data_IF_098412835112
#
_entry.id   IF_098412835112
#
_cell.length_a   1.000
_cell.length_b   1.000
_cell.length_c   1.000
_cell.angle_alpha   90.00
_cell.angle_beta   90.00
_cell.angle_gamma   90.00
#
_symmetry.space_group_name_H-M   'P 1'
#
loop_
_entity.id
_entity.type
_entity.pdbx_description
1 polymer ?
#
# COMPACT_ATOMS: atom_id res chain seq x y z
N UNK A 1 10.14 -24.88 2.44
CA UNK A 1 10.96 -23.03 1.66
C UNK A 1 12.07 -22.89 2.36
N UNK A 2 12.98 -22.81 1.32
CA UNK A 2 14.86 -22.55 1.56
C UNK A 2 14.40 -20.92 2.20
N UNK A 3 15.42 -20.39 2.82
CA UNK A 3 16.10 -18.83 3.18
C UNK A 3 16.00 -18.37 1.76
N UNK A 4 16.30 -18.98 0.82
CA UNK A 4 16.48 -18.11 -0.53
C UNK A 4 15.14 -18.11 -1.30
N UNK A 5 14.26 -18.86 -0.98
CA UNK A 5 12.72 -18.46 -1.93
C UNK A 5 12.06 -17.56 -0.50
N UNK A 6 12.42 -17.71 0.82
CA UNK A 6 12.14 -17.05 1.58
C UNK A 6 11.91 -15.32 1.05
N UNK A 7 12.79 -15.16 0.86
CA UNK A 7 13.50 -13.78 0.79
C UNK A 7 13.07 -13.53 -1.10
N UNK A 8 13.08 -14.19 -1.79
CA UNK A 8 12.66 -13.87 -2.64
C UNK A 8 11.01 -13.84 -2.95
N UNK A 9 10.12 -14.91 -2.25
CA UNK A 9 8.57 -14.46 -1.80
C UNK A 9 8.76 -13.15 -1.27
N UNK A 10 9.51 -12.63 -0.16
CA UNK A 10 9.51 -11.25 0.13
C UNK A 10 9.83 -10.32 -0.73
N UNK A 11 10.73 -10.14 -1.29
CA UNK A 11 10.79 -9.36 -2.99
C UNK A 11 9.33 -9.04 -3.38
N UNK A 12 9.40 -10.15 -4.02
CA UNK A 12 7.50 -10.51 -4.67
C UNK A 12 6.49 -9.66 -4.30
N UNK A 13 6.34 -10.09 -3.05
CA UNK A 13 5.32 -9.18 -2.21
C UNK A 13 5.82 -7.88 -2.11
N UNK A 14 6.54 -7.51 -1.72
CA UNK A 14 6.96 -5.88 -1.54
C UNK A 14 7.41 -5.41 -3.08
N UNK A 15 7.24 -5.77 -4.33
CA UNK A 15 7.43 -5.61 -5.57
C UNK A 15 9.10 -5.01 -5.74
N UNK A 16 9.65 -4.06 -5.28
CA UNK A 16 10.64 -2.89 -5.23
C UNK A 16 10.89 -3.02 -3.72
N UNK A 17 12.09 -3.00 -3.57
CA UNK A 17 12.98 -2.64 -1.66
C UNK A 17 14.58 -2.59 -1.96
N UNK A 18 14.75 -1.85 -1.08
CA UNK A 18 15.85 -1.29 -0.79
C UNK A 18 16.69 -2.24 0.52
N UNK A 19 17.90 -2.48 0.44
CA UNK A 19 18.47 -3.57 0.66
C UNK A 19 18.52 -3.17 2.42
N UNK A 20 18.48 -1.51 2.36
CA UNK A 20 18.14 -0.88 4.56
C UNK A 20 16.80 -1.51 4.80
N UNK A 21 15.74 -2.53 4.01
CA UNK A 21 14.41 -2.39 3.95
C UNK A 21 14.22 -3.64 4.18
N UNK A 22 14.81 -4.29 3.43
CA UNK A 22 15.63 -5.90 3.53
C UNK A 22 16.25 -6.00 5.13
N UNK A 23 17.04 -5.55 5.42
CA UNK A 23 17.54 -5.69 6.86
C UNK A 23 16.59 -5.45 7.60
N UNK A 24 16.17 -4.51 7.60
CA UNK A 24 14.81 -4.18 8.58
C UNK A 24 13.84 -4.86 8.89
N UNK A 25 13.62 -5.24 7.89
CA UNK A 25 12.58 -6.40 8.15
C UNK A 25 13.27 -7.90 8.20
N UNK A 26 14.59 -8.37 7.58
CA UNK A 26 14.60 -9.71 7.80
C UNK A 26 15.40 -10.05 9.25
N UNK A 27 15.59 -8.92 9.86
CA UNK A 27 16.55 -8.94 11.06
C UNK A 27 17.91 -9.69 11.07
N UNK A 28 18.59 -10.04 9.84
CA UNK A 28 19.85 -11.20 9.44
C UNK A 28 21.01 -10.70 10.39
N UNK A 29 20.98 -10.01 11.42
CA UNK A 29 22.32 -9.77 12.66
C UNK A 29 22.93 -8.47 12.12
N UNK A 30 23.65 -8.61 11.18
CA UNK A 30 24.29 -6.81 11.07
C UNK A 30 23.73 -7.06 9.28
N UNK A 31 23.51 -5.18 8.95
CA UNK A 31 23.19 -4.38 7.57
C UNK A 31 24.69 -5.02 6.84
N UNK A 32 26.09 -5.10 7.06
CA UNK A 32 26.74 -6.36 6.17
C UNK A 32 26.42 -7.15 5.81
N UNK A 33 26.28 -8.35 7.18
CA UNK A 33 25.60 -9.89 6.23
C UNK A 33 24.32 -9.45 5.52
N UNK A 34 23.02 -8.73 6.05
CA UNK A 34 22.36 -8.22 4.74
C UNK A 34 22.61 -8.20 3.22
N UNK A 35 23.90 -7.24 3.17
CA UNK A 35 24.31 -7.17 2.02
C UNK A 35 25.20 -8.64 1.30
N UNK A 36 25.91 -9.30 1.99
CA UNK A 36 26.27 -10.31 1.50
C UNK A 36 25.42 -11.23 1.19
N UNK A 37 24.09 -11.54 1.95
CA UNK A 37 22.92 -12.59 1.35
C UNK A 37 22.16 -11.99 0.29
N UNK A 38 22.04 -10.64 0.21
CA UNK A 38 21.53 -10.23 -0.83
C UNK A 38 22.43 -10.13 -2.30
N UNK A 39 23.61 -9.62 -2.37
CA UNK A 39 24.49 -10.08 -3.51
C UNK A 39 24.82 -11.75 -3.72
N UNK A 40 24.76 -12.41 -2.53
CA UNK A 40 24.35 -13.86 -3.56
C UNK A 40 23.57 -14.69 -3.91
N UNK A 41 22.22 -13.41 -3.89
CA UNK A 41 20.87 -13.90 -4.80
C UNK A 41 20.85 -12.91 -5.90
N UNK A 42 21.74 -12.49 -6.32
CA UNK A 42 21.83 -11.42 -7.66
C UNK A 42 21.91 -12.21 -8.93
N UNK A 43 21.79 -13.15 -8.82
CA UNK A 43 21.03 -14.19 -10.21
C UNK A 43 19.89 -14.29 -10.51
N UNK A 44 18.55 -13.92 -9.36
CA UNK A 44 17.87 -13.61 -9.22
C UNK A 44 17.22 -12.19 -9.33
N UNK A 45 17.90 -11.40 -9.15
CA UNK A 45 17.74 -9.93 -8.60
C UNK A 45 18.15 -9.08 -9.37
N UNK A 46 16.91 -7.84 -10.06
CA UNK A 46 17.66 -6.85 -10.58
C UNK A 46 18.13 -5.65 -9.78
N UNK A 47 18.63 -5.22 -9.91
CA UNK A 47 19.65 -4.22 -8.99
C UNK A 47 19.58 -2.93 -9.95
N UNK A 48 18.76 -1.77 -9.19
CA UNK A 48 19.18 -0.19 -9.50
C UNK A 48 19.78 0.52 -8.33
N UNK A 49 20.99 1.01 -8.81
CA UNK A 49 21.79 2.11 -7.62
C UNK A 49 20.92 2.98 -7.92
N UNK A 50 20.63 3.59 -6.53
CA UNK A 50 20.24 5.26 -6.17
C UNK A 50 20.73 5.77 -5.68
N UNK A 51 20.10 6.28 -4.25
CA UNK A 51 20.38 6.66 -2.43
C UNK A 51 21.24 5.32 -1.89
N UNK A 52 20.31 4.31 -2.31
CA UNK A 52 20.69 3.32 -1.80
C UNK A 52 20.48 1.74 -2.72
N UNK A 53 21.06 0.48 -2.70
CA UNK A 53 21.12 -0.43 -3.08
C UNK A 53 19.51 -0.95 -3.31
N UNK A 54 18.71 -0.78 -4.72
CA UNK A 54 17.04 -1.37 -4.86
C UNK A 54 17.54 -2.35 -5.55
N UNK A 55 16.08 -3.53 -5.00
CA UNK A 55 16.15 -4.58 -5.86
C UNK A 55 14.74 -5.03 -5.68
N UNK A 56 14.72 -5.91 -7.16
CA UNK A 56 13.38 -6.29 -7.33
C UNK A 56 13.25 -8.03 -8.20
N UNK A 57 12.70 -8.34 -8.77
CA UNK A 57 12.58 -10.19 -8.87
C UNK A 57 12.91 -9.71 -10.56
N UNK A 58 14.16 -10.82 -11.04
CA UNK A 58 14.25 -10.41 -12.52
C UNK A 58 13.35 -12.17 -12.65
N UNK A 59 13.92 -12.59 -14.31
CA UNK A 59 12.86 -13.37 -14.40
C UNK A 59 13.33 -15.12 -14.22
N UNK A 60 14.64 -14.82 -13.67
CA UNK A 60 14.94 -16.36 -13.15
C UNK A 60 14.77 -16.25 -11.47
N UNK A 61 14.22 -15.19 -10.45
CA UNK A 61 13.85 -15.06 -9.39
C UNK A 61 12.44 -15.43 -9.39
N UNK A 62 11.33 -15.21 -10.33
CA UNK A 62 10.26 -15.35 -10.52
C UNK A 62 9.76 -16.93 -10.51
N UNK A 63 10.58 -17.34 -11.72
CA UNK A 63 10.69 -18.55 -11.84
C UNK A 63 10.92 -19.66 -10.85
N UNK A 64 11.88 -19.66 -9.88
CA UNK A 64 11.78 -19.60 -9.09
C UNK A 64 11.08 -19.98 -7.74
N UNK A 65 10.25 -18.84 -7.44
CA UNK A 65 8.93 -18.95 -6.94
C UNK A 65 7.52 -19.53 -7.38
N UNK A 66 7.67 -19.34 -8.49
CA UNK A 66 6.52 -19.53 -9.25
C UNK A 66 5.65 -18.69 -9.05
N UNK A 67 5.97 -17.00 -9.00
CA UNK A 67 5.73 -16.00 -9.37
C UNK A 67 5.07 -15.26 -10.70
N UNK A 68 4.18 -14.80 -10.99
CA UNK A 68 3.70 -14.06 -12.05
C UNK A 68 3.83 -12.65 -11.73
N UNK A 69 4.81 -11.89 -10.98
CA UNK A 69 4.19 -10.44 -10.46
C UNK A 69 5.52 -9.54 -11.27
N UNK A 70 5.49 -9.18 -12.56
CA UNK A 70 6.48 -8.64 -13.03
C UNK A 70 6.67 -7.34 -12.50
N UNK A 71 7.87 -6.43 -12.01
CA UNK A 71 8.05 -5.79 -11.79
C UNK A 71 8.86 -5.27 -13.04
N UNK A 72 8.49 -4.12 -13.41
CA UNK A 72 9.89 -2.90 -14.43
C UNK A 72 10.24 -1.62 -13.91
N UNK A 73 11.09 -1.24 -14.28
CA UNK A 73 12.01 -0.19 -13.54
C UNK A 73 10.66 1.09 -14.10
N UNK A 74 10.53 1.82 -12.96
CA UNK A 74 9.00 3.23 -13.33
C UNK A 74 9.40 4.09 -12.56
N UNK A 75 8.78 5.34 -12.60
CA UNK A 75 9.08 6.52 -11.71
C UNK A 75 8.31 6.23 -10.63
N UNK A 76 7.56 5.04 -10.39
CA UNK A 76 6.35 4.71 -9.28
C UNK A 76 7.16 4.04 -7.96
N UNK A 77 8.35 3.28 -8.16
CA UNK A 77 9.66 2.92 -7.57
C UNK A 77 9.78 3.87 -6.18
N UNK A 78 9.70 4.75 -6.08
CA UNK A 78 10.21 5.55 -5.07
C UNK A 78 8.58 5.83 -4.19
N UNK A 79 7.46 5.74 -4.64
CA UNK A 79 6.35 5.37 -4.15
C UNK A 79 5.98 4.24 -3.39
N UNK A 80 6.51 3.05 -4.10
CA UNK A 80 6.12 1.90 -3.87
C UNK A 80 7.31 1.60 -2.53
N UNK A 81 8.58 2.42 -2.79
CA UNK A 81 9.62 2.40 -1.14
C UNK A 81 9.26 2.78 -0.13
N UNK A 82 8.51 4.23 -0.37
CA UNK A 82 7.65 4.83 0.59
C UNK A 82 6.55 3.95 1.47
N UNK A 83 5.68 3.45 0.46
CA UNK A 83 4.91 2.07 0.66
C UNK A 83 5.50 1.06 1.60
N UNK A 84 6.39 0.83 1.15
CA UNK A 84 7.39 -0.62 2.33
C UNK A 84 7.62 0.64 3.97
N UNK A 85 8.05 1.91 3.68
CA UNK A 85 8.65 2.40 4.95
C UNK A 85 7.34 2.33 5.93
N UNK A 86 6.14 2.64 5.26
CA UNK A 86 5.16 2.47 6.30
C UNK A 86 4.50 1.04 6.86
N UNK A 87 4.77 0.08 5.84
CA UNK A 87 5.02 -1.55 5.82
C UNK A 87 5.60 -1.79 6.99
N UNK A 88 6.97 -1.41 7.40
CA UNK A 88 8.02 -1.38 8.70
C UNK A 88 7.28 -0.98 9.59
N UNK A 89 6.90 0.96 9.56
CA UNK A 89 6.50 1.40 10.61
C UNK A 89 5.59 0.55 11.23
N UNK A 90 4.50 0.03 10.74
CA UNK A 90 3.75 -0.92 11.03
C UNK A 90 4.25 -2.52 11.66
N UNK A 91 5.34 -3.03 11.96
CA UNK A 91 5.74 -4.20 12.40
C UNK A 91 5.40 -5.14 11.28
N UNK A 92 5.58 -4.90 9.71
CA UNK A 92 5.28 -5.77 9.12
C UNK A 92 4.10 -6.51 9.24
N UNK A 93 2.75 -6.20 9.03
CA UNK A 93 1.36 -7.05 9.54
C UNK A 93 1.45 -7.99 7.88
N UNK A 94 0.67 -9.13 8.83
CA UNK A 94 0.96 -10.69 7.81
C UNK A 94 -0.41 -10.25 7.07
N UNK A 95 -1.20 -9.48 7.09
CA UNK A 95 -2.18 -9.18 6.63
C UNK A 95 -2.25 -8.26 5.81
N UNK A 96 -0.89 -7.42 5.53
CA UNK A 96 -1.17 -6.74 4.76
C UNK A 96 -1.29 -6.52 2.69
N UNK A 97 -2.39 -5.72 2.53
CA UNK A 97 -2.49 -5.75 1.23
C UNK A 97 -2.34 -4.43 0.42
N UNK A 98 -1.83 -4.35 -0.70
CA UNK A 98 -1.62 -3.28 -1.42
C UNK A 98 -2.86 -3.22 -2.38
N UNK A 99 -2.94 -2.15 -2.89
CA UNK A 99 -3.97 -1.24 -4.01
C UNK A 99 -5.58 -2.17 -3.69
N UNK A 100 -5.92 -2.17 -2.54
CA UNK A 100 -7.09 -2.48 -2.20
C UNK A 100 -8.20 -2.19 -2.53
N UNK A 101 -8.50 -2.64 -3.97
CA UNK A 101 -9.96 -1.54 -3.85
C UNK A 101 -11.12 -2.11 -3.07
N UNK A 102 -11.86 -1.04 -2.59
CA UNK A 102 -12.62 -0.90 -2.05
C UNK A 102 -14.11 -0.40 -2.40
N UNK A 103 -14.50 -1.08 -3.38
CA UNK A 103 -15.97 -0.97 -4.14
C UNK A 103 -16.99 -1.32 -3.19
N UNK A 104 -18.26 -0.23 -2.91
CA UNK A 104 -19.24 -0.59 -2.17
C UNK A 104 -20.51 -0.39 -3.47
N UNK A 105 -21.34 -1.33 -3.81
CA UNK A 105 -22.67 -1.33 -4.44
C UNK A 105 -23.96 -0.42 -3.82
N UNK A 106 -24.42 0.15 -4.08
CA UNK A 106 -26.03 0.75 -3.23
C UNK A 106 -26.96 0.18 -4.49
N UNK A 107 -27.55 -0.63 -4.12
CA UNK A 107 -28.77 -1.10 -4.37
C UNK A 107 -30.33 0.19 -4.13
N UNK A 108 -30.39 0.49 -5.26
CA UNK A 108 -31.35 1.68 -4.85
C UNK A 108 -32.72 1.47 -3.99
N UNK A 109 -32.53 2.03 -2.99
CA UNK A 109 -33.52 1.83 -1.89
C UNK A 109 -35.34 1.63 -1.96
N UNK A 110 -35.45 2.09 -3.16
CA UNK A 110 -37.14 1.85 -3.52
C UNK A 110 -37.31 1.67 -4.91
N UNK A 111 -37.15 0.00 -5.09
CA UNK A 111 -37.63 0.19 -6.08
C UNK A 111 -38.76 -0.24 -6.66
N UNK A 112 -39.67 1.09 -6.81
CA UNK A 112 -40.61 1.39 -7.50
C UNK A 112 -41.07 1.10 -8.84
N UNK A 113 -41.20 -0.64 -9.08
CA UNK A 113 -40.97 -1.27 -10.39
C UNK A 113 -42.07 -0.55 -11.06
N UNK A 114 -41.32 0.37 -11.57
CA UNK A 114 -41.75 0.74 -13.21
C UNK A 114 -40.61 0.34 -14.43
N UNK A 115 -41.16 -1.04 -14.60
CA UNK A 115 -40.06 -1.69 -15.25
C UNK A 115 -40.46 -1.33 -17.18
N UNK A 116 -39.99 -0.22 -17.40
CA UNK A 116 -39.89 0.35 -18.88
C UNK A 116 -38.78 -0.44 -19.48
N UNK A 117 -39.29 -1.40 -20.43
CA UNK A 117 -38.63 -2.05 -21.18
C UNK A 117 -37.13 -1.41 -21.97
N UNK A 118 -36.07 -1.42 -21.73
CA UNK A 118 -34.50 -1.02 -22.20
C UNK A 118 -34.36 0.68 -21.23
N UNK A 119 -34.41 0.31 -20.09
CA UNK A 119 -33.61 1.47 -19.20
C UNK A 119 -33.27 0.35 -18.36
N UNK A 120 -31.83 0.33 -18.35
CA UNK A 120 -30.71 -0.52 -17.52
C UNK A 120 -30.75 0.69 -16.47
N UNK A 121 -31.24 -0.08 -14.93
CA UNK A 121 -31.20 0.77 -13.78
C UNK A 121 -29.71 1.34 -13.84
N UNK A 122 -28.90 2.34 -13.52
CA UNK A 122 -28.05 2.53 -12.94
C UNK A 122 -27.19 2.23 -11.63
N UNK A 123 -26.90 1.19 -11.47
CA UNK A 123 -26.66 0.45 -10.14
C UNK A 123 -25.03 1.79 -9.68
N UNK A 124 -25.28 2.16 -9.06
CA UNK A 124 -24.48 3.25 -8.27
C UNK A 124 -23.38 2.37 -7.47
N UNK A 125 -22.17 2.22 -8.19
CA UNK A 125 -21.25 1.77 -7.17
C UNK A 125 -20.63 3.41 -6.95
N UNK A 126 -19.64 3.30 -5.64
CA UNK A 126 -18.67 3.83 -4.96
C UNK A 126 -17.51 2.93 -5.15
N UNK A 127 -15.98 3.34 -5.53
CA UNK A 127 -15.13 2.88 -5.08
C UNK A 127 -14.07 4.09 -4.51
N UNK A 128 -12.87 3.31 -3.60
CA UNK A 128 -12.04 3.98 -3.02
C UNK A 128 -10.60 2.89 -3.29
N UNK A 129 -9.28 3.05 -3.95
CA UNK A 129 -8.50 2.22 -3.76
C UNK A 129 -7.55 2.80 -2.64
N UNK A 130 -6.89 2.25 -1.35
CA UNK A 130 -6.26 2.36 -0.69
C UNK A 130 -4.70 2.17 -1.11
N UNK A 131 -3.97 3.33 -0.96
CA UNK A 131 -2.53 2.04 -1.32
C UNK A 131 -1.99 1.00 -0.49
N UNK A 132 -2.72 0.53 0.65
CA UNK A 132 -2.25 -0.69 1.17
C UNK A 132 -3.06 -0.98 2.58
N UNK A 133 -3.72 -1.39 2.84
CA UNK A 133 -4.40 -1.77 4.22
C UNK A 133 -4.25 -3.06 4.92
N UNK A 134 -4.34 -3.11 5.95
CA UNK A 134 -4.05 -4.63 6.95
C UNK A 134 -5.19 -4.41 8.16
N UNK A 135 -5.26 -5.02 8.90
CA UNK A 135 -6.20 -5.42 9.92
C UNK A 135 -5.66 -5.58 11.65
N UNK A 136 -5.66 -4.98 12.06
CA UNK A 136 -5.13 -5.06 13.71
C UNK A 136 -6.15 -4.36 15.11
N UNK A 137 -5.85 -5.46 15.71
CA UNK A 137 -7.05 -5.00 17.21
C UNK A 137 -8.26 -4.33 16.88
N UNK A 138 -9.03 -5.15 16.03
CA UNK A 138 -10.25 -4.72 15.97
C UNK A 138 -10.51 -3.52 14.70
N UNK A 139 -9.27 -2.75 14.18
CA UNK A 139 -9.49 -1.98 13.37
C UNK A 139 -9.02 -2.53 12.07
N UNK A 140 -9.24 -1.52 10.91
CA UNK A 140 -9.23 -1.63 9.71
C UNK A 140 -8.43 -0.56 9.10
N UNK A 141 -7.14 -0.71 8.66
CA UNK A 141 -6.03 0.43 8.68
C UNK A 141 -5.85 0.50 6.97
N UNK A 142 -6.84 2.23 6.83
CA UNK A 142 -6.22 2.69 5.65
C UNK A 142 -5.29 3.05 5.65
N UNK A 143 -3.77 3.03 4.41
CA UNK A 143 -2.96 3.73 4.31
C UNK A 143 -2.75 4.35 2.79
N UNK A 144 -2.64 5.49 3.16
CA UNK A 144 -2.10 6.56 1.58
C UNK A 144 -0.62 7.16 1.84
N UNK A 145 -0.04 7.03 1.13
CA UNK A 145 1.60 7.46 0.45
C UNK A 145 1.39 8.43 -0.39
N UNK A 146 1.67 9.58 0.39
CA UNK A 146 1.69 10.98 -0.45
C UNK A 146 2.98 11.71 -0.47
N UNK A 147 3.35 11.16 -2.11
CA UNK A 147 4.60 12.21 -2.58
C UNK A 147 4.45 12.91 -3.09
N UNK A 148 4.60 12.68 -5.14
CA UNK A 148 4.59 13.28 -6.29
C UNK A 148 3.07 13.46 -6.11
N UNK A 149 2.03 13.20 -6.00
CA UNK A 149 0.42 13.62 -6.00
C UNK A 149 0.04 15.12 -5.88
N UNK A 150 -0.46 15.76 -6.90
CA UNK A 150 -0.74 16.86 -6.53
C UNK A 150 -2.00 17.08 -4.96
N UNK A 151 -2.16 18.09 -4.34
CA UNK A 151 -2.46 18.16 -3.37
C UNK A 151 -4.25 18.03 -3.75
N UNK A 152 -4.49 18.15 -4.57
CA UNK A 152 -6.06 18.53 -5.19
C UNK A 152 -6.64 17.07 -5.10
N UNK A 153 -6.01 16.53 -5.39
CA UNK A 153 -6.07 14.93 -5.65
C UNK A 153 -6.24 14.09 -4.55
N UNK A 154 -5.29 14.41 -3.41
CA UNK A 154 -5.46 14.15 -1.91
C UNK A 154 -6.47 14.60 -1.47
N UNK A 155 -7.21 16.10 -1.70
CA UNK A 155 -8.09 16.20 -0.50
C UNK A 155 -9.32 15.73 -1.31
N UNK A 156 -9.79 15.34 -2.66
CA UNK A 156 -10.43 14.47 -3.31
C UNK A 156 -10.79 13.23 -2.52
N UNK A 157 -9.45 12.67 -2.60
CA UNK A 157 -9.42 11.34 -1.95
C UNK A 157 -10.04 11.10 -0.32
N UNK A 158 -9.55 12.15 0.30
CA UNK A 158 -10.08 12.14 1.78
C UNK A 158 -11.76 12.58 1.37
N UNK A 159 -12.30 13.34 1.03
CA UNK A 159 -13.85 13.66 0.65
C UNK A 159 -14.22 12.18 0.11
N UNK A 160 -13.61 11.21 -0.67
CA UNK A 160 -14.48 10.04 -1.27
C UNK A 160 -13.85 8.94 0.81
N UNK A 161 -13.09 9.12 1.15
CA UNK A 161 -13.19 8.50 2.36
C UNK A 161 -14.33 9.01 2.98
N UNK A 162 -14.73 10.17 3.10
CA UNK A 162 -15.96 10.83 4.29
C UNK A 162 -16.94 10.32 3.56
N UNK A 163 -17.28 10.08 2.05
CA UNK A 163 -18.23 9.47 1.90
C UNK A 163 -18.47 8.67 1.92
N UNK A 164 -17.68 7.14 1.95
CA UNK A 164 -17.87 6.12 1.90
C UNK A 164 -17.31 4.89 3.27
N UNK A 165 -16.78 6.23 4.21
CA UNK A 165 -17.00 5.71 5.79
C UNK A 165 -17.76 5.08 6.74
N UNK A 166 -18.74 4.87 6.31
CA UNK A 166 -19.83 4.01 7.04
C UNK A 166 -19.66 2.46 6.18
N UNK A 167 -20.07 2.89 4.69
CA UNK A 167 -19.71 1.56 3.79
C UNK A 167 -17.93 0.66 4.08
N UNK A 168 -17.23 1.63 4.20
CA UNK A 168 -15.93 0.49 4.89
C UNK A 168 -15.96 0.21 6.22
N UNK A 169 -16.96 1.01 6.67
CA UNK A 169 -16.89 -0.18 8.06
C UNK A 169 -18.17 -1.15 7.95
N UNK A 170 -18.66 -1.08 7.48
CA UNK A 170 -19.82 -2.55 7.15
C UNK A 170 -19.38 -3.14 6.50
N UNK A 171 -18.32 -3.02 5.30
CA UNK A 171 -17.86 -4.20 4.85
C UNK A 171 -16.75 -4.74 5.42
N UNK A 172 -15.87 -4.27 5.81
CA UNK A 172 -14.73 -4.58 6.96
C UNK A 172 -15.36 -5.10 8.11
N UNK A 173 -16.33 -4.59 8.55
CA UNK A 173 -16.98 -4.94 10.25
C UNK A 173 -15.83 -4.62 10.83
N UNK A 174 -15.55 -3.74 11.09
CA UNK A 174 -13.94 -3.13 11.70
C UNK A 174 -14.02 -1.65 11.88
N UNK A 175 -13.89 -1.31 13.03
CA UNK A 175 -13.45 0.34 12.48
C UNK A 175 -12.44 0.69 11.74
N UNK A 176 -12.76 2.07 10.67
CA UNK A 176 -11.63 2.32 9.75
C UNK A 176 -11.01 3.44 10.53
N UNK A 177 -9.17 3.68 10.41
CA UNK A 177 -8.54 4.24 10.65
C UNK A 177 -7.95 4.82 9.35
N UNK A 178 -7.77 5.71 9.05
CA UNK A 178 -7.05 6.70 7.80
C UNK A 178 -5.53 7.14 8.59
N UNK A 179 -4.44 6.04 7.54
CA UNK A 179 -3.19 7.58 7.74
C UNK A 179 -2.57 7.79 6.59
N UNK A 180 -2.08 8.94 6.57
CA UNK A 180 -1.91 9.26 5.75
C UNK A 180 0.23 9.50 5.88
N UNK A 181 0.86 9.13 4.93
CA UNK A 181 2.62 9.22 5.14
C UNK A 181 2.58 10.24 3.88
N UNK A 182 3.01 11.42 4.70
CA UNK A 182 3.94 12.39 3.61
C UNK A 182 5.35 12.53 3.43
N UNK A 183 5.91 13.48 2.44
CA UNK A 183 7.03 13.73 2.52
C UNK A 183 7.42 15.36 3.18
N UNK A 184 6.68 15.89 3.33
CA UNK A 184 7.00 17.65 4.11
C UNK A 184 5.87 17.80 4.91
N UNK A 185 6.40 18.26 5.98
CA UNK A 185 5.39 19.01 6.88
C UNK A 185 4.36 20.04 6.73
N UNK A 186 5.09 20.76 5.38
CA UNK A 186 3.80 21.60 4.72
C UNK A 186 2.42 20.57 4.13
N UNK A 187 2.72 19.73 3.68
CA UNK A 187 1.83 18.70 3.09
C UNK A 187 1.54 18.32 4.41
N UNK A 188 1.69 17.77 5.45
CA UNK A 188 0.88 17.01 6.53
C UNK A 188 0.42 17.80 7.37
N UNK A 189 0.45 19.70 7.51
CA UNK A 189 -0.75 20.37 8.00
C UNK A 189 -1.69 20.33 7.33
N UNK A 190 -1.86 20.32 5.55
CA UNK A 190 -2.96 20.56 4.71
C UNK A 190 -3.43 19.10 4.87
N UNK A 191 -2.78 17.98 5.17
CA UNK A 191 -3.73 16.54 5.10
C UNK A 191 -4.80 16.51 6.22
N UNK A 192 -3.29 16.87 7.48
CA UNK A 192 -4.60 16.59 9.00
C UNK A 192 -5.49 17.62 9.02
N UNK A 193 -5.63 18.94 8.60
CA UNK A 193 -6.62 19.77 8.50
C UNK A 193 -8.01 19.23 7.78
N UNK A 194 -7.45 18.59 6.62
CA UNK A 194 -8.93 17.88 5.68
C UNK A 194 -8.90 16.66 6.25
N UNK A 195 -8.38 16.10 7.19
CA UNK A 195 -8.96 14.47 7.35
C UNK A 195 -9.16 15.11 9.34
N UNK A 196 -9.42 16.29 9.32
CA UNK A 196 -10.27 15.97 10.82
C UNK A 196 -11.75 15.96 11.15
N UNK A 197 -12.60 15.50 9.98
CA UNK A 197 -14.16 14.43 10.30
C UNK A 197 -13.78 13.12 10.36
N UNK A 198 -12.46 12.72 9.88
CA UNK A 198 -12.09 11.27 10.10
C UNK A 198 -11.30 10.71 11.15
N UNK A 199 -11.29 9.75 11.27
CA UNK A 199 -10.42 8.78 12.63
C UNK A 199 -9.02 8.76 11.40
N UNK A 200 -8.45 9.33 11.52
CA UNK A 200 -7.13 9.53 11.17
C UNK A 200 -6.01 10.15 11.45
N UNK A 201 -4.71 9.52 11.02
CA UNK A 201 -3.44 10.15 11.60
C UNK A 201 -2.68 10.32 10.47
N UNK A 202 -1.73 11.37 10.43
CA UNK A 202 -1.14 12.26 9.53
C UNK A 202 0.07 12.48 9.77
N UNK A 203 1.49 11.47 8.94
CA UNK A 203 2.77 11.44 9.64
C UNK A 203 3.91 11.84 8.29
N UNK A 204 4.64 12.33 8.83
CA UNK A 204 5.81 12.33 7.61
C UNK A 204 6.73 11.46 7.95
N UNK A 205 7.16 10.86 6.67
CA UNK A 205 8.63 9.97 6.41
C UNK A 205 9.59 10.30 7.56
N UNK A 206 9.91 11.60 8.19
CA UNK A 206 10.88 12.09 9.27
C UNK A 206 10.78 11.47 10.38
N UNK A 207 9.25 11.25 10.44
CA UNK A 207 9.02 10.60 11.90
C UNK A 207 9.17 9.36 12.20
N UNK A 208 8.78 8.65 11.40
CA UNK A 208 8.86 7.30 11.50
C UNK A 208 10.36 6.47 11.20
N UNK A 209 11.30 6.82 11.25
CA UNK A 209 12.43 6.32 10.83
C UNK A 209 13.06 6.71 11.99
#
# INVERSE_FOLDING_TARGET
>A
MNRTEMILTLIDRLGVVSVRQLHDILKLGTYRNTCRVINQLSTYLNVVRSKEKIVYLNKEGRELIASNNEVKKSILFDHMLLANEAYIYFNCPIDWKREQITEVIKEPEYSFRIQVKGLKQAVESKKIISDSIFTRNGYVHLIEIDNTRQMSDNLKKIKNYESMWDDIKQKYKLQPILYFFTVSENRKRKLARACKSLRAEVLSFSEIK
#
